data_IF_313193757400
#
_entry.id   IF_313193757400
#
_cell.length_a   1.000
_cell.length_b   1.000
_cell.length_c   1.000
_cell.angle_alpha   90.00
_cell.angle_beta   90.00
_cell.angle_gamma   90.00
#
_symmetry.space_group_name_H-M   'P 1'
#
loop_
_entity.id
_entity.type
_entity.pdbx_description
1 polymer ?
#
# COMPACT_ATOMS: atom_id res chain seq x y z
N UNK A 1 -1.17 14.22 18.38
CA UNK A 1 -1.61 13.99 17.46
C UNK A 1 -2.24 12.53 17.26
N UNK A 2 -3.50 11.95 16.88
CA UNK A 2 -3.93 10.87 17.09
C UNK A 2 -3.07 10.33 15.89
N UNK A 3 -2.74 8.86 15.72
CA UNK A 3 -1.93 8.33 14.61
C UNK A 3 -3.32 8.04 13.76
N UNK A 4 -3.42 8.08 12.50
CA UNK A 4 -4.17 7.65 11.34
C UNK A 4 -3.90 6.51 10.92
N UNK A 5 -4.24 4.86 10.75
CA UNK A 5 -3.91 3.92 9.92
C UNK A 5 -4.88 4.08 9.07
N UNK A 6 -4.37 3.59 7.77
CA UNK A 6 -5.31 3.14 6.25
C UNK A 6 -5.42 1.31 6.75
N UNK A 7 -6.26 0.99 6.84
CA UNK A 7 -6.70 0.00 6.69
C UNK A 7 -7.50 -0.64 5.07
N UNK A 8 -6.87 -1.42 4.15
CA UNK A 8 -7.11 -1.93 3.05
C UNK A 8 -6.96 -3.59 2.73
N UNK A 9 -8.14 -4.23 2.18
CA UNK A 9 -8.16 -5.25 1.76
C UNK A 9 -8.08 -4.90 -0.06
N UNK A 10 -7.13 -6.09 -0.52
CA UNK A 10 -6.79 -6.16 -1.98
C UNK A 10 -6.29 -7.20 -2.49
N UNK A 11 -6.85 -7.15 -3.74
CA UNK A 11 -6.62 -8.70 -4.20
C UNK A 11 -7.12 -7.95 -6.15
N UNK A 12 -5.59 -8.76 -6.82
CA UNK A 12 -5.67 -8.32 -8.31
C UNK A 12 -5.83 -6.77 -8.99
N UNK A 13 -4.85 -5.90 -8.05
CA UNK A 13 -4.96 -4.68 -8.36
C UNK A 13 -3.89 -4.25 -8.72
N UNK A 14 -2.79 -4.20 -9.65
CA UNK A 14 -1.32 -4.24 -10.11
C UNK A 14 -1.48 -2.63 -10.49
N UNK A 15 -2.35 -2.28 -11.83
CA UNK A 15 -2.46 -1.47 -12.09
C UNK A 15 -2.93 0.00 -11.54
N UNK A 16 -3.86 -0.07 -10.39
CA UNK A 16 -3.65 0.97 -9.18
C UNK A 16 -3.03 0.93 -7.86
N UNK A 17 -2.27 -0.46 -7.83
CA UNK A 17 -1.64 -0.34 -6.52
C UNK A 17 -0.57 0.88 -6.27
N UNK A 18 0.08 1.18 -7.01
CA UNK A 18 1.37 1.68 -6.65
C UNK A 18 0.73 3.39 -6.51
N UNK A 19 -0.47 3.88 -7.52
CA UNK A 19 -0.78 5.36 -7.56
C UNK A 19 -1.92 5.40 -5.96
N UNK A 20 -2.51 4.05 -5.43
CA UNK A 20 -2.84 4.13 -4.30
C UNK A 20 -2.06 4.74 -3.01
N UNK A 21 -1.32 3.62 -3.15
CA UNK A 21 -0.28 3.92 -2.10
C UNK A 21 0.45 5.28 -2.10
N UNK A 22 1.07 5.63 -3.06
CA UNK A 22 1.72 7.16 -3.23
C UNK A 22 0.91 8.31 -2.68
N UNK A 23 -0.57 8.16 -3.26
CA UNK A 23 -1.54 8.89 -2.98
C UNK A 23 -1.82 8.89 -1.40
N UNK A 24 -2.09 8.08 -0.68
CA UNK A 24 -2.60 7.76 0.86
C UNK A 24 -1.50 7.87 1.72
N UNK A 25 -0.09 7.51 0.86
CA UNK A 25 1.22 7.60 2.28
C UNK A 25 1.20 9.40 2.49
N UNK A 26 0.58 10.10 2.00
CA UNK A 26 0.99 11.58 2.47
C UNK A 26 -0.01 12.24 3.37
N UNK A 27 -1.19 10.96 3.52
CA UNK A 27 -2.12 11.75 4.48
C UNK A 27 -2.53 10.74 6.01
N UNK A 28 -1.22 9.24 5.58
CA UNK A 28 -1.24 8.54 7.12
C UNK A 28 -0.38 8.19 7.61
N UNK A 29 -0.26 7.86 9.03
CA UNK A 29 0.74 7.98 9.46
C UNK A 29 1.48 5.61 8.97
N UNK A 30 0.24 5.19 8.63
CA UNK A 30 0.22 3.74 8.67
C UNK A 30 -0.20 3.34 7.89
N UNK A 31 -0.41 2.12 6.52
CA UNK A 31 -0.98 1.97 5.98
C UNK A 31 -0.73 0.06 5.60
N UNK A 32 -1.92 -0.48 6.09
CA UNK A 32 -1.70 -2.27 6.53
C UNK A 32 -2.51 -2.86 5.45
N UNK A 33 -1.95 -3.41 4.35
CA UNK A 33 -2.80 -4.04 3.88
C UNK A 33 -3.09 -6.17 3.91
N UNK A 34 -4.22 -6.44 3.74
CA UNK A 34 -4.89 -7.72 3.70
C UNK A 34 -5.07 -7.92 2.44
N UNK A 35 -3.69 -9.01 1.80
CA UNK A 35 -4.15 -9.43 0.51
C UNK A 35 -5.03 -10.77 0.72
N UNK A 36 -5.65 -11.34 -0.47
CA UNK A 36 -6.60 -12.03 -0.74
C UNK A 36 -6.15 -13.32 -1.77
N UNK A 37 -4.90 -13.45 -1.86
CA UNK A 37 -4.11 -14.28 -2.16
C UNK A 37 -4.34 -13.64 -3.91
N UNK A 38 -3.66 -12.61 -4.53
CA UNK A 38 -3.23 -11.68 -5.41
C UNK A 38 -2.75 -13.09 -5.71
N UNK A 39 -2.58 -13.30 -7.39
CA UNK A 39 -1.94 -13.73 -8.54
C UNK A 39 -1.41 -13.26 -9.21
N UNK A 40 -1.37 -11.46 -9.14
CA UNK A 40 -0.79 -10.85 -10.13
C UNK A 40 0.05 -10.14 -9.32
N UNK A 41 0.74 -9.14 -9.75
CA UNK A 41 1.83 -8.72 -9.05
C UNK A 41 1.84 -7.54 -8.08
N UNK A 42 0.77 -7.54 -7.70
CA UNK A 42 -0.03 -6.62 -6.75
C UNK A 42 0.70 -6.66 -5.23
N UNK A 43 1.10 -8.06 -4.88
CA UNK A 43 1.82 -8.49 -3.47
C UNK A 43 3.60 -7.72 -3.78
N UNK A 44 4.12 -7.76 -5.43
CA UNK A 44 5.36 -7.56 -5.65
C UNK A 44 5.60 -6.54 -5.44
N UNK A 45 4.44 -5.06 -6.30
CA UNK A 45 4.52 -3.87 -6.00
C UNK A 45 4.24 -3.18 -4.46
N UNK A 46 3.61 -3.95 -3.82
CA UNK A 46 3.30 -3.77 -2.23
C UNK A 46 4.49 -3.61 -1.35
N UNK A 47 5.59 -5.04 -1.83
CA UNK A 47 6.50 -5.23 -1.15
C UNK A 47 7.76 -4.39 -1.70
N UNK A 48 7.70 -4.02 -2.60
CA UNK A 48 8.87 -3.11 -3.64
C UNK A 48 8.82 -1.78 -2.55
N UNK A 49 7.59 -1.45 -2.86
CA UNK A 49 7.19 -0.09 -2.16
C UNK A 49 7.50 0.25 -1.00
N UNK A 50 7.52 -1.14 -0.03
CA UNK A 50 7.84 -0.78 1.48
C UNK A 50 9.31 -1.35 1.45
N UNK A 51 9.91 -1.40 0.69
CA UNK A 51 11.65 -1.18 0.34
C UNK A 51 11.94 0.01 0.15
N UNK A 52 11.29 1.02 -0.37
CA UNK A 52 11.36 2.71 -0.59
C UNK A 52 11.34 3.26 0.29
N UNK A 53 12.75 3.80 1.01
CA UNK A 53 12.70 4.28 2.34
C UNK A 53 11.73 5.46 1.71
N UNK A 54 9.94 5.56 2.34
CA UNK A 54 9.44 6.94 1.89
C UNK A 54 10.17 8.17 2.16
N UNK A 55 10.72 8.75 2.08
CA UNK A 55 11.15 10.13 2.46
C UNK A 55 10.29 11.17 2.37
N UNK A 56 9.44 11.21 3.61
CA UNK A 56 8.99 12.28 3.49
C UNK A 56 9.04 13.08 4.73
#
# INVERSE_FOLDING_TARGET
MPKIVCFTRIFNEDDITEAFVRHHATHVDEMLFLDDGSSDRTVEILTALRGEAVAG
#
